data_IF_038256603445
#
_entry.id   IF_038256603445
#
_cell.length_a   1.000
_cell.length_b   1.000
_cell.length_c   1.000
_cell.angle_alpha   90.00
_cell.angle_beta   90.00
_cell.angle_gamma   90.00
#
_symmetry.space_group_name_H-M   'P 1'
#
loop_
_entity.id
_entity.type
_entity.pdbx_description
1 polymer ?
#
# COMPACT_ATOMS: atom_id res chain seq x y z
N UNK A 1 25.36 -2.85 -1.53
CA UNK A 1 24.05 -3.40 -0.54
C UNK A 1 23.29 -2.54 -0.01
N UNK A 2 23.65 -1.01 0.26
CA UNK A 2 22.25 -0.26 1.09
C UNK A 2 21.19 0.35 0.22
N UNK A 3 21.17 0.31 -1.33
CA UNK A 3 19.63 0.21 -2.14
C UNK A 3 19.15 -1.00 -1.93
N UNK A 4 19.39 -2.11 -2.11
CA UNK A 4 18.71 -3.19 -1.74
C UNK A 4 18.30 -3.69 -0.50
N UNK A 5 18.56 -2.61 0.38
CA UNK A 5 17.85 -2.47 1.94
C UNK A 5 16.70 -1.86 2.13
N UNK A 6 17.36 -0.32 1.63
CA UNK A 6 16.05 0.84 1.35
C UNK A 6 14.91 0.49 0.40
N UNK A 7 14.97 -0.71 -0.77
CA UNK A 7 13.95 -0.43 -1.19
C UNK A 7 13.27 -2.10 -0.77
N UNK A 8 13.42 -2.88 0.03
CA UNK A 8 13.16 -3.95 1.04
C UNK A 8 12.36 -3.29 1.99
N UNK A 9 12.73 -1.88 2.87
CA UNK A 9 12.27 -1.02 3.99
C UNK A 9 10.56 -0.66 3.01
N UNK A 10 11.04 -0.10 1.65
CA UNK A 10 9.85 0.44 1.33
C UNK A 10 8.47 -0.07 1.45
N UNK A 11 8.57 -1.54 0.74
CA UNK A 11 7.84 -2.46 0.18
C UNK A 11 7.64 -3.04 1.30
N UNK A 12 7.89 -3.47 2.73
CA UNK A 12 7.56 -3.63 3.69
C UNK A 12 6.95 -2.47 4.15
N UNK A 13 6.87 -1.19 4.20
CA UNK A 13 6.03 0.17 4.73
C UNK A 13 4.76 -0.01 3.49
N UNK A 14 4.63 -0.38 2.42
CA UNK A 14 3.35 -0.29 1.42
C UNK A 14 2.71 -1.60 2.21
N UNK A 15 3.13 -2.74 2.11
CA UNK A 15 2.74 -3.80 2.82
C UNK A 15 2.06 -3.73 4.21
N UNK A 16 2.61 -3.37 5.08
CA UNK A 16 1.97 -2.97 6.22
C UNK A 16 0.78 -1.97 6.66
N UNK A 17 0.93 -0.87 5.55
CA UNK A 17 -0.23 0.54 5.15
C UNK A 17 -1.15 -0.27 4.55
N UNK A 18 -1.16 -1.26 3.08
CA UNK A 18 -2.21 -2.00 2.68
C UNK A 18 -3.17 -2.69 4.00
N UNK A 19 -2.45 -3.59 4.86
CA UNK A 19 -2.68 -4.79 5.54
C UNK A 19 -3.36 -3.62 7.02
N UNK A 20 -3.22 -2.35 7.28
CA UNK A 20 -4.10 -1.16 8.63
C UNK A 20 -5.20 -1.28 7.60
N UNK A 21 -4.81 -0.45 6.14
CA UNK A 21 -6.03 -0.62 5.46
C UNK A 21 -7.45 -0.95 5.75
N UNK A 22 -6.84 -2.79 5.59
CA UNK A 22 -7.81 -3.83 4.93
C UNK A 22 -8.83 -4.35 6.50
N UNK A 23 -7.33 -4.73 7.36
CA UNK A 23 -7.73 -5.55 8.57
C UNK A 23 -8.65 -4.53 9.91
N UNK A 24 -7.84 -3.05 9.36
CA UNK A 24 -8.09 -2.63 10.46
C UNK A 24 -9.36 -1.52 10.06
N UNK A 25 -9.47 -1.53 9.47
CA UNK A 25 -10.13 -0.34 8.91
C UNK A 25 -11.48 -0.47 7.69
N UNK A 26 -10.85 -2.38 7.41
CA UNK A 26 -12.04 -3.10 6.60
C UNK A 26 -12.58 -2.31 5.13
N UNK A 27 -11.56 -1.99 5.10
CA UNK A 27 -11.49 -1.15 3.82
C UNK A 27 -11.57 -2.27 2.55
N UNK A 28 -12.40 -2.26 1.50
CA UNK A 28 -12.29 -3.07 0.54
C UNK A 28 -11.36 -2.58 -0.23
N UNK A 29 -10.82 -3.51 -1.40
CA UNK A 29 -9.78 -3.63 -2.31
C UNK A 29 -10.42 -2.49 -3.15
N UNK A 30 -11.82 -2.66 -3.61
CA UNK A 30 -12.23 -1.67 -4.54
C UNK A 30 -12.01 -0.32 -4.69
N UNK A 31 -12.35 0.37 -2.96
CA UNK A 31 -12.16 1.29 -2.27
C UNK A 31 -10.93 1.75 -2.50
N UNK A 32 -9.40 1.08 -2.30
CA UNK A 32 -8.07 1.44 -2.48
C UNK A 32 -7.92 1.18 -3.86
N UNK A 33 -8.01 0.61 -4.41
CA UNK A 33 -8.11 0.70 -5.83
C UNK A 33 -8.42 1.58 -6.87
N UNK A 34 -10.09 1.95 -6.23
CA UNK A 34 -10.34 3.37 -7.26
C UNK A 34 -9.78 4.54 -6.48
N UNK A 35 -9.26 4.57 -5.24
CA UNK A 35 -8.23 6.28 -4.90
C UNK A 35 -6.87 5.88 -5.37
N UNK A 36 -6.23 5.01 -5.62
CA UNK A 36 -4.91 4.46 -6.00
C UNK A 36 -4.97 5.04 -7.26
N UNK A 37 -5.89 4.43 -8.04
CA UNK A 37 -5.75 4.38 -9.65
C UNK A 37 -5.22 3.06 -10.30
N UNK A 38 -5.06 2.01 -9.75
CA UNK A 38 -4.25 0.78 -9.80
C UNK A 38 -5.21 -0.35 -9.74
N UNK A 39 -4.96 -1.27 -10.48
CA UNK A 39 -5.89 -2.57 -10.43
C UNK A 39 -5.83 -3.72 -9.37
N UNK A 40 -7.01 -4.34 -8.96
CA UNK A 40 -7.40 -5.35 -7.15
C UNK A 40 -6.12 -5.97 -7.58
N UNK A 41 -5.39 -6.84 -8.48
CA UNK A 41 -5.06 -7.81 -8.45
C UNK A 41 -3.46 -7.00 -8.62
N UNK A 42 -3.29 -6.09 -8.46
CA UNK A 42 -1.92 -5.27 -8.23
C UNK A 42 -1.52 -5.23 -7.07
N UNK A 43 -3.41 -4.47 -6.28
CA UNK A 43 -2.94 -4.16 -4.84
C UNK A 43 -2.92 -5.57 -3.61
N UNK A 44 -3.30 -7.20 -4.70
CA UNK A 44 -3.37 -8.42 -3.90
C UNK A 44 -1.37 -8.53 -3.94
N UNK A 45 -1.29 -8.42 -5.49
CA UNK A 45 0.44 -8.64 -5.29
C UNK A 45 1.15 -7.74 -4.16
N UNK A 46 1.01 -6.87 -4.09
CA UNK A 46 1.59 -5.51 -3.29
C UNK A 46 1.37 -6.43 -1.93
N UNK A 47 0.03 -6.66 -1.59
CA UNK A 47 0.04 -7.45 0.07
C UNK A 47 1.17 -8.97 0.40
N UNK A 48 0.59 -10.02 -0.95
CA UNK A 48 1.71 -10.97 -1.17
C UNK A 48 3.48 -10.68 -1.43
N UNK A 49 3.72 -9.05 -0.97
CA UNK A 49 5.10 -9.00 -1.49
C UNK A 49 5.52 -9.09 -3.02
N UNK A 50 4.80 -9.44 -3.65
CA UNK A 50 5.51 -9.86 -5.44
C UNK A 50 5.21 -8.29 -6.23
N UNK A 51 4.32 -7.32 -6.21
CA UNK A 51 4.52 -6.02 -6.34
C UNK A 51 4.97 -5.04 -5.62
N UNK A 52 5.61 -3.75 -5.82
CA UNK A 52 6.01 -2.28 -5.17
C UNK A 52 5.27 -1.36 -5.92
N UNK A 53 4.44 -0.61 -5.29
CA UNK A 53 4.35 0.71 -6.18
C UNK A 53 5.19 1.61 -6.25
N UNK A 54 4.50 2.35 -7.20
CA UNK A 54 5.80 3.86 -7.70
C UNK A 54 5.78 4.21 -6.76
N UNK A 55 6.40 5.57 -6.91
CA UNK A 55 6.75 6.86 -6.04
C UNK A 55 5.36 7.69 -5.85
N UNK A 56 4.65 7.86 -6.84
CA UNK A 56 2.99 8.34 -6.35
C UNK A 56 2.16 7.46 -6.19
N UNK A 57 1.58 6.43 -6.36
CA UNK A 57 1.41 5.31 -5.81
C UNK A 57 1.65 5.20 -4.13
N UNK A 58 2.78 4.99 -4.07
CA UNK A 58 3.06 4.75 -2.66
C UNK A 58 2.75 6.08 -1.25
N UNK A 59 3.38 7.32 -2.13
CA UNK A 59 2.64 8.20 -1.65
C UNK A 59 1.36 8.68 -1.07
N UNK A 60 0.23 7.90 -2.31
CA UNK A 60 -1.52 8.14 -2.42
C UNK A 60 -1.63 7.24 -1.36
N UNK A 61 -1.03 5.93 -1.65
CA UNK A 61 -0.95 4.94 -0.26
C UNK A 61 -0.69 5.46 1.03
N UNK A 62 -0.04 6.14 1.32
CA UNK A 62 0.41 6.79 2.60
C UNK A 62 -0.23 7.95 3.04
N UNK A 63 -0.91 8.46 2.45
CA UNK A 63 -2.20 9.78 2.34
C UNK A 63 -2.99 9.17 2.96
N UNK A 64 -3.80 7.88 2.21
CA UNK A 64 -5.26 7.54 2.33
C UNK A 64 -4.69 6.78 3.82
N UNK A 65 -3.78 5.92 4.03
CA UNK A 65 -3.39 5.32 5.39
C UNK A 65 -3.63 6.66 6.84
N UNK A 66 -3.01 7.80 6.53
CA UNK A 66 -3.32 8.57 7.46
C UNK A 66 -4.59 9.45 7.68
N UNK A 67 -5.57 9.35 6.26
CA UNK A 67 -6.73 9.87 6.55
C UNK A 67 -7.93 8.57 7.32
N UNK A 68 -7.74 7.51 6.88
CA UNK A 68 -7.73 6.43 7.92
C UNK A 68 -7.67 6.21 9.10
N UNK A 69 -6.77 6.31 9.76
CA UNK A 69 -5.93 5.55 10.65
C UNK A 69 -5.86 7.21 12.19
N UNK A 70 -5.82 8.52 11.20
CA UNK A 70 -6.11 9.70 12.26
C UNK A 70 -7.24 10.02 12.24
N UNK A 71 -8.62 9.76 11.56
CA UNK A 71 -9.74 10.09 11.82
C UNK A 71 -10.18 9.18 13.62
#
# INVERSE_FOLDING_TARGET
MIFASMERVSQLKQRAFMHALITSNKIKYEHISAFLDIPIANLKALYDGKYTLDEVSSLKLTALVALYLCS
#
